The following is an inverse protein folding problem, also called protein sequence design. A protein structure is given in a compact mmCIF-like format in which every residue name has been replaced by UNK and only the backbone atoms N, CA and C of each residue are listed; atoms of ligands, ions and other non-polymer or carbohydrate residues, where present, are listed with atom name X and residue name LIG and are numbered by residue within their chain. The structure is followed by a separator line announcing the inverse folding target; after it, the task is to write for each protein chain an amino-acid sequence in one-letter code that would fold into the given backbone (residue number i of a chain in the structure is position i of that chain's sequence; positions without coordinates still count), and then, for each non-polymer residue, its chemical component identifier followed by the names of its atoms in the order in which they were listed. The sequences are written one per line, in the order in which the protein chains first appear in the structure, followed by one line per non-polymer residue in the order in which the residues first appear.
data_IF_572372228403
#
_entry.id   IF_572372228403
#
_cell.length_a   1.000
_cell.length_b   1.000
_cell.length_c   1.000
_cell.angle_alpha   90.00
_cell.angle_beta   90.00
_cell.angle_gamma   90.00
#
_symmetry.space_group_name_H-M   'P 1'
#
loop_
_entity.id
_entity.type
_entity.pdbx_description
1 polymer ?
#
# COMPACT_ATOMS: atom_id res chain seq x y z
N UNK A 1 10.17 17.59 8.28
CA UNK A 1 11.25 18.29 9.09
C UNK A 1 12.70 18.11 8.14
N UNK A 2 13.47 16.76 8.37
CA UNK A 2 14.67 16.88 7.73
C UNK A 2 15.06 17.81 6.22
N UNK A 3 13.75 17.47 5.32
CA UNK A 3 14.04 18.19 4.09
C UNK A 3 14.04 19.79 4.27
N UNK A 4 13.57 20.41 5.60
CA UNK A 4 12.59 21.31 5.91
C UNK A 4 14.15 22.26 6.28
N UNK A 5 14.77 21.37 6.95
CA UNK A 5 16.25 22.21 8.19
C UNK A 5 16.57 21.62 7.39
N UNK A 6 16.90 21.26 5.88
CA UNK A 6 18.51 21.60 4.72
C UNK A 6 18.88 20.48 5.51
N UNK A 7 19.36 19.65 6.28
CA UNK A 7 19.76 18.19 6.74
C UNK A 7 19.92 17.12 5.11
N UNK A 8 18.56 17.10 5.13
CA UNK A 8 18.88 16.40 3.67
C UNK A 8 17.97 17.24 2.35
N UNK A 9 18.60 17.21 1.24
CA UNK A 9 18.21 17.92 -0.28
C UNK A 9 16.90 17.32 -0.59
N UNK A 10 16.70 16.03 -0.62
CA UNK A 10 15.98 15.09 -1.16
C UNK A 10 15.91 13.74 -0.54
N UNK A 11 14.67 13.24 -0.99
CA UNK A 11 14.42 12.21 -0.43
C UNK A 11 13.85 11.12 -1.13
N UNK A 12 13.60 9.95 -0.96
CA UNK A 12 12.98 8.78 -1.50
C UNK A 12 12.13 8.09 -1.23
N UNK A 13 10.52 8.11 -1.36
CA UNK A 13 9.85 7.43 -0.60
C UNK A 13 9.00 6.50 -1.49
N UNK A 14 9.50 5.02 -1.25
CA UNK A 14 8.79 3.63 -1.67
C UNK A 14 7.47 3.88 -1.25
N UNK A 15 5.94 3.84 -1.92
CA UNK A 15 4.94 3.46 -1.73
C UNK A 15 3.98 1.98 -1.81
N UNK A 16 2.74 1.61 -1.81
CA UNK A 16 2.62 0.36 -2.07
C UNK A 16 1.18 0.81 -2.76
N UNK A 17 1.23 0.51 -4.04
CA UNK A 17 0.00 0.71 -5.19
C UNK A 17 -1.18 0.60 -4.15
N UNK A 18 -2.42 0.96 -4.22
CA UNK A 18 -3.36 0.32 -3.96
C UNK A 18 -4.04 0.39 -4.98
N UNK A 19 -4.85 -0.93 -5.34
CA UNK A 19 -5.84 -1.55 -6.38
C UNK A 19 -7.57 -1.07 -5.92
N UNK A 20 -8.24 -0.64 -6.52
CA UNK A 20 -9.61 -1.31 -6.13
C UNK A 20 -9.93 -1.92 -7.25
N UNK A 21 -10.62 -3.79 -7.13
CA UNK A 21 -11.66 -3.84 -7.81
C UNK A 21 -12.50 -4.28 -7.27
N UNK A 22 -13.66 -4.31 -7.96
CA UNK A 22 -14.94 -4.58 -8.16
C UNK A 22 -15.29 -5.98 -8.90
N UNK A 23 -15.84 -6.99 -7.84
CA UNK A 23 -16.10 -8.35 -8.15
C UNK A 23 -17.41 -8.90 -8.01
N UNK A 24 -18.12 -9.79 -8.60
CA UNK A 24 -18.84 -10.97 -8.17
C UNK A 24 -18.97 -11.73 -7.91
N UNK A 25 -19.58 -12.19 -6.39
CA UNK A 25 -19.23 -13.62 -5.81
C UNK A 25 -20.55 -13.92 -6.09
N UNK A 26 -20.26 -15.54 -5.80
CA UNK A 26 -21.37 -16.80 -6.03
C UNK A 26 -21.94 -16.77 -5.04
N UNK A 27 -21.84 -16.35 -4.09
CA UNK A 27 -22.31 -16.78 -2.65
C UNK A 27 -22.99 -15.76 -1.92
N UNK A 28 -23.96 -16.10 -1.21
CA UNK A 28 -24.64 -14.48 -0.62
C UNK A 28 -24.25 -14.97 0.70
N UNK A 29 -23.95 -13.49 0.86
CA UNK A 29 -23.00 -12.75 2.47
C UNK A 29 -24.46 -12.29 3.37
N UNK A 30 -24.35 -12.67 4.94
CA UNK A 30 -25.45 -12.31 5.39
C UNK A 30 -24.72 -10.58 5.84
N UNK A 31 -25.38 -9.92 6.28
CA UNK A 31 -25.58 -8.37 6.28
C UNK A 31 -24.93 -8.21 7.44
N UNK A 32 -23.77 -8.84 7.93
CA UNK A 32 -23.62 -8.50 9.49
C UNK A 32 -22.45 -7.17 9.15
N UNK A 33 -22.62 -6.02 9.75
CA UNK A 33 -21.56 -4.86 9.62
C UNK A 33 -20.07 -5.37 10.15
N UNK A 34 -19.54 -5.92 9.60
CA UNK A 34 -18.00 -5.57 10.01
C UNK A 34 -17.11 -4.38 9.84
N UNK A 35 -16.64 -3.51 10.95
CA UNK A 35 -15.83 -2.91 10.90
C UNK A 35 -14.44 -3.06 9.83
N UNK A 36 -14.10 -4.22 9.71
CA UNK A 36 -13.11 -4.41 8.89
C UNK A 36 -13.10 -5.23 7.65
N UNK A 37 -12.38 -5.46 6.77
CA UNK A 37 -12.46 -6.43 5.81
C UNK A 37 -12.89 -7.55 5.93
N UNK A 38 -13.72 -8.88 4.79
CA UNK A 38 -13.81 -9.87 5.58
C UNK A 38 -13.34 -10.82 5.27
N UNK A 39 -12.06 -10.73 4.52
CA UNK A 39 -10.75 -11.75 3.82
C UNK A 39 -9.99 -11.15 4.13
N UNK A 40 -8.79 -11.32 4.39
CA UNK A 40 -7.60 -11.27 4.43
C UNK A 40 -6.68 -11.63 3.48
N UNK A 41 -5.84 -12.16 2.46
CA UNK A 41 -4.94 -12.77 1.54
C UNK A 41 -3.81 -12.53 1.60
N UNK A 42 -2.59 -13.42 1.34
CA UNK A 42 -1.88 -12.94 0.42
C UNK A 42 -1.28 -13.70 -0.48
N UNK A 43 -0.94 -13.41 -1.77
CA UNK A 43 -0.34 -13.98 -3.07
C UNK A 43 0.94 -13.59 -2.96
N UNK A 44 1.99 -14.81 -3.43
CA UNK A 44 2.93 -14.83 -3.88
C UNK A 44 2.62 -14.68 -5.45
N UNK A 45 2.95 -13.63 -6.15
CA UNK A 45 3.00 -13.49 -7.85
C UNK A 45 4.03 -13.20 -8.44
N UNK A 46 4.97 -14.55 -9.44
CA UNK A 46 6.52 -14.26 -9.60
C UNK A 46 6.73 -14.09 -8.09
N UNK A 47 8.13 -12.87 -8.39
CA UNK A 47 8.71 -12.82 -6.81
C UNK A 47 8.26 -11.63 -5.58
N UNK A 48 7.13 -11.21 -6.16
CA UNK A 48 6.82 -10.02 -5.20
C UNK A 48 5.31 -10.92 -4.65
N UNK A 49 5.13 -10.72 -3.11
CA UNK A 49 4.01 -10.68 -2.51
C UNK A 49 3.14 -9.25 -2.71
N UNK A 50 1.43 -9.88 -3.37
CA UNK A 50 0.42 -8.88 -3.51
C UNK A 50 -0.26 -9.42 -2.07
N UNK A 51 -1.38 -8.10 -1.41
CA UNK A 51 -1.79 -8.24 0.00
C UNK A 51 -2.73 -7.79 -0.57
N UNK A 52 -4.36 -8.74 -0.27
CA UNK A 52 -5.47 -8.50 -0.18
C UNK A 52 -6.47 -8.15 0.77
N UNK A 53 -7.70 -7.19 0.74
CA UNK A 53 -8.88 -6.96 1.80
C UNK A 53 -9.93 -7.39 0.82
N UNK A 54 -10.67 -8.12 1.04
CA UNK A 54 -11.80 -8.64 0.57
C UNK A 54 -12.70 -8.01 1.42
N UNK A 55 -13.38 -7.74 0.50
CA UNK A 55 -15.01 -6.95 1.04
C UNK A 55 -16.35 -7.60 0.78
N UNK A 56 -17.01 -8.17 1.26
CA UNK A 56 -18.17 -9.33 0.66
C UNK A 56 -19.31 -8.69 0.47
N UNK A 57 -19.41 -7.00 1.51
CA UNK A 57 -20.59 -6.59 1.85
C UNK A 57 -20.81 -4.99 0.96
N UNK A 58 -21.87 -5.18 0.17
CA UNK A 58 -22.20 -4.34 -0.61
C UNK A 58 -22.28 -2.54 -0.39
N UNK A 59 -22.64 -2.65 0.43
CA UNK A 59 -22.70 -0.94 1.48
C UNK A 59 -21.42 -0.66 1.91
N UNK A 60 -20.12 -1.32 1.89
CA UNK A 60 -18.90 -1.03 2.46
C UNK A 60 -18.18 -0.80 0.88
N UNK A 61 -18.59 -1.03 -0.10
CA UNK A 61 -18.30 -1.08 -1.61
C UNK A 61 -19.07 0.47 -1.95
N UNK A 62 -20.34 0.88 -1.56
CA UNK A 62 -20.95 2.14 -2.11
C UNK A 62 -20.24 2.88 -1.39
N UNK A 63 -19.43 3.10 0.23
CA UNK A 63 -19.01 4.15 0.81
C UNK A 63 -17.37 4.13 0.48
N UNK A 64 -16.88 2.81 -0.13
CA UNK A 64 -15.70 3.00 -0.79
C UNK A 64 -15.74 4.17 -1.60
N UNK A 65 -16.54 3.41 -2.72
CA UNK A 65 -16.66 3.84 -4.27
C UNK A 65 -17.38 5.11 -4.71
N UNK A 66 -17.50 6.03 -3.25
CA UNK A 66 -18.43 7.43 -3.42
C UNK A 66 -17.42 8.30 -3.88
N UNK A 67 -16.15 8.69 -3.79
CA UNK A 67 -15.18 9.12 -4.71
C UNK A 67 -14.21 8.58 -5.34
N UNK A 68 -14.74 7.39 -6.01
CA UNK A 68 -13.89 6.64 -7.32
C UNK A 68 -14.05 6.56 -8.26
N UNK A 69 -15.51 6.47 -8.14
CA UNK A 69 -16.30 5.98 -9.37
C UNK A 69 -17.59 6.90 -9.94
N UNK A 70 -18.00 6.83 -11.39
CA UNK A 70 -18.80 6.80 -11.82
C UNK A 70 -19.85 5.47 -11.67
N UNK A 71 -19.01 4.62 -10.97
CA UNK A 71 -20.32 3.54 -11.24
C UNK A 71 -20.59 3.16 -9.62
N UNK A 72 -20.25 4.67 -8.97
CA UNK A 72 -21.39 4.48 -8.03
C UNK A 72 -23.03 4.77 -8.18
N UNK A 73 -23.41 5.89 -9.73
CA UNK A 73 -24.61 6.10 -10.11
C UNK A 73 -24.75 4.34 -10.49
N UNK A 74 -24.36 3.04 -11.34
CA UNK A 74 -24.69 2.17 -11.41
C UNK A 74 -25.34 1.20 -10.27
N UNK A 75 -24.28 1.28 -9.29
CA UNK A 75 -24.70 0.65 -8.36
C UNK A 75 -25.97 1.31 -7.42
N UNK A 76 -26.32 2.59 -7.58
CA UNK A 76 -27.91 3.20 -6.93
C UNK A 76 -29.12 2.46 -7.86
N UNK A 77 -29.09 2.34 -8.88
CA UNK A 77 -29.92 1.70 -9.90
C UNK A 77 -30.39 0.47 -10.15
N UNK A 78 -29.20 -0.24 -9.37
CA UNK A 78 -28.52 -2.14 -9.24
C UNK A 78 -30.22 -2.41 -8.30
N UNK A 79 -30.60 -3.43 -8.97
CA UNK A 79 -31.47 -4.39 -8.04
C UNK A 79 -30.47 -4.97 -6.62
N UNK A 80 -31.60 -4.48 -5.76
CA UNK A 80 -30.74 -5.32 -4.34
C UNK A 80 -30.12 -6.57 -4.42
N UNK A 81 -30.91 -7.74 -5.18
CA UNK A 81 -30.54 -8.78 -5.07
C UNK A 81 -28.97 -8.48 -5.80
N UNK A 82 -28.70 -7.88 -6.74
CA UNK A 82 -27.40 -8.13 -7.56
C UNK A 82 -26.69 -7.33 -6.91
N UNK A 83 -26.83 -6.10 -6.06
CA UNK A 83 -26.01 -5.80 -5.12
C UNK A 83 -25.10 -6.38 -4.18
N UNK A 84 -26.37 -7.51 -3.92
CA UNK A 84 -25.94 -8.41 -2.61
C UNK A 84 -24.82 -9.36 -3.05
N UNK A 85 -24.26 -9.75 -4.64
CA UNK A 85 -23.48 -10.02 -5.44
C UNK A 85 -22.50 -9.39 -5.98
N UNK A 86 -22.30 -8.81 -5.03
CA UNK A 86 -21.21 -7.38 -5.00
C UNK A 86 -20.73 -7.22 -4.33
N UNK A 87 -18.79 -7.76 -4.52
CA UNK A 87 -18.03 -7.76 -3.41
C UNK A 87 -16.93 -6.78 -4.25
N UNK A 88 -15.86 -5.95 -3.38
CA UNK A 88 -15.10 -5.29 -3.60
C UNK A 88 -13.76 -6.05 -3.01
N UNK A 89 -12.65 -5.33 -3.67
CA UNK A 89 -11.03 -5.67 -3.32
C UNK A 89 -10.43 -4.52 -3.18
N UNK A 90 -9.28 -4.58 -2.19
CA UNK A 90 -8.48 -3.72 -2.18
C UNK A 90 -7.30 -4.80 -2.37
N UNK A 91 -6.17 -4.74 -3.61
CA UNK A 91 -4.80 -5.16 -3.47
C UNK A 91 -3.94 -4.13 -3.46
N UNK A 92 -3.06 -4.35 -2.45
CA UNK A 92 -1.82 -3.61 -2.40
C UNK A 92 -0.64 -4.17 -2.67
N UNK A 93 -0.44 -3.71 -3.90
CA UNK A 93 1.17 -3.96 -4.50
C UNK A 93 2.42 -3.38 -3.66
N UNK A 94 3.48 -4.97 -4.07
CA UNK A 94 5.13 -5.00 -3.88
C UNK A 94 5.35 -3.05 -4.09
N UNK A 95 6.16 -2.83 -2.93
CA UNK A 95 6.77 -1.18 -3.06
C UNK A 95 7.82 -1.39 -4.23
N UNK A 96 8.60 -2.78 -4.94
CA UNK A 96 9.30 -2.71 -5.70
C UNK A 96 8.40 -2.58 -7.23
N UNK A 97 7.43 -2.36 -7.61
CA UNK A 97 6.90 -2.58 -8.64
C UNK A 97 5.53 -1.19 -8.43
N UNK A 98 5.37 -1.19 -7.40
CA UNK A 98 4.96 -0.12 -7.10
C UNK A 98 5.17 1.81 -7.28
N UNK A 99 4.73 2.55 -7.48
CA UNK A 99 4.96 4.31 -7.65
C UNK A 99 6.05 4.61 -6.94
N UNK A 100 7.09 5.60 -6.81
CA UNK A 100 7.53 6.42 -5.76
C UNK A 100 7.54 7.80 -5.71
N UNK A 101 7.65 8.42 -4.66
CA UNK A 101 7.52 9.59 -4.33
C UNK A 101 8.86 10.69 -4.51
N UNK A 102 9.28 11.35 -4.78
CA UNK A 102 10.30 11.89 -4.49
C UNK A 102 10.35 13.58 -4.37
N UNK A 103 10.57 14.07 -3.18
CA UNK A 103 10.60 15.29 -2.36
C UNK A 103 12.34 15.94 -2.33
N UNK A 104 12.38 16.80 -2.67
CA UNK A 104 13.32 18.01 -2.81
C UNK A 104 12.87 19.43 -2.53
N UNK A 105 14.05 19.52 -1.57
CA UNK A 105 14.05 21.21 -1.40
C UNK A 105 14.27 21.98 -1.98
N UNK A 106 13.82 22.95 -3.10
CA UNK A 106 14.58 23.76 -4.03
C UNK A 106 13.74 25.28 -3.52
N UNK A 107 14.58 26.37 -3.41
CA UNK A 107 14.99 27.79 -2.95
C UNK A 107 13.41 27.74 -1.64
N UNK A 108 13.81 27.05 -0.83
CA UNK A 108 12.55 27.15 0.68
C UNK A 108 11.61 26.45 0.08
N UNK A 109 10.89 25.83 -0.93
CA UNK A 109 9.95 24.91 -1.27
C UNK A 109 9.92 23.51 -1.11
N UNK A 110 9.42 22.75 -0.78
CA UNK A 110 9.44 21.20 -0.93
C UNK A 110 8.42 20.75 -2.66
N UNK A 111 9.24 20.67 -3.46
CA UNK A 111 8.95 19.86 -4.72
C UNK A 111 8.42 18.35 -4.31
N UNK A 112 7.33 17.72 -4.56
CA UNK A 112 7.24 16.73 -5.15
C UNK A 112 7.07 16.14 -6.49
N UNK A 113 7.37 14.86 -6.69
CA UNK A 113 7.32 14.18 -7.88
C UNK A 113 7.04 13.04 -7.83
N UNK A 114 6.12 12.32 -8.37
CA UNK A 114 5.29 11.17 -8.53
C UNK A 114 5.64 10.43 -9.81
N UNK A 115 6.79 9.68 -9.19
CA UNK A 115 7.47 7.97 -9.93
C UNK A 115 6.59 7.19 -10.54
N UNK A 116 5.90 6.76 -11.70
CA UNK A 116 4.97 6.03 -11.45
C UNK A 116 6.10 4.37 -11.76
N UNK A 117 5.66 3.49 -11.33
CA UNK A 117 6.20 2.12 -10.77
C UNK A 117 6.11 1.08 -11.85
N UNK A 118 6.75 -0.14 -11.92
CA UNK A 118 7.06 -0.98 -12.93
C UNK A 118 5.71 -1.34 -13.38
N UNK A 119 4.99 -0.56 -14.66
CA UNK A 119 3.90 -0.62 -15.32
C UNK A 119 3.65 -1.96 -16.02
N UNK A 120 4.68 -2.71 -16.98
CA UNK A 120 4.74 -3.66 -17.36
C UNK A 120 4.63 -4.52 -16.82
N UNK A 121 5.54 -4.58 -15.75
CA UNK A 121 5.45 -6.03 -14.67
C UNK A 121 4.03 -5.91 -13.43
N UNK A 122 4.10 -5.21 -13.00
CA UNK A 122 2.90 -4.58 -12.46
C UNK A 122 1.27 -5.06 -12.80
N UNK A 123 1.16 -5.03 -14.45
CA UNK A 123 0.76 -5.20 -14.90
C UNK A 123 0.48 -6.87 -15.36
N UNK A 124 1.60 -7.52 -15.77
CA UNK A 124 1.88 -8.93 -15.86
C UNK A 124 1.41 -9.79 -13.80
N UNK A 125 1.94 -8.66 -12.85
CA UNK A 125 1.15 -9.78 -11.60
C UNK A 125 0.20 -9.50 -11.24
N UNK A 126 -0.90 -8.35 -11.80
CA UNK A 126 -2.00 -8.44 -11.64
C UNK A 126 -3.28 -9.49 -12.57
N UNK A 127 -2.57 -9.33 -13.55
CA UNK A 127 -3.21 -10.52 -14.83
C UNK A 127 -2.93 -12.38 -14.04
N UNK A 128 -1.83 -12.54 -13.58
CA UNK A 128 -1.15 -13.82 -13.18
C UNK A 128 -2.02 -13.84 -11.78
N UNK A 129 -2.55 -12.60 -11.42
CA UNK A 129 -3.60 -12.99 -10.02
C UNK A 129 -4.37 -12.77 -9.93
N UNK A 130 -5.37 -12.15 -10.99
CA UNK A 130 -6.71 -12.34 -11.29
C UNK A 130 -6.57 -14.06 -12.22
N UNK A 131 -5.89 -14.17 -13.02
CA UNK A 131 -6.10 -15.57 -13.82
C UNK A 131 -6.45 -16.67 -12.72
N UNK A 132 -5.80 -16.47 -11.20
CA UNK A 132 -5.27 -17.35 -10.32
C UNK A 132 -6.52 -17.52 -9.58
N UNK A 133 -7.32 -16.05 -9.00
CA UNK A 133 -8.54 -16.11 -8.68
C UNK A 133 -9.63 -16.93 -9.44
N UNK A 134 -10.01 -16.42 -10.80
CA UNK A 134 -10.61 -17.29 -11.35
C UNK A 134 -10.77 -19.01 -11.84
N UNK A 135 -9.53 -19.15 -11.79
CA UNK A 135 -9.08 -20.76 -11.69
C UNK A 135 -9.93 -21.51 -10.35
N UNK A 136 -9.58 -20.27 -9.18
CA UNK A 136 -11.11 -20.98 -8.21
C UNK A 136 -11.88 -20.87 -7.96
N UNK A 137 -12.47 -20.39 -8.72
CA UNK A 137 -13.91 -20.42 -8.86
C UNK A 137 -14.88 -19.10 -7.69
N UNK A 138 -13.99 -18.18 -7.51
CA UNK A 138 -14.28 -17.48 -6.22
C UNK A 138 -15.15 -16.79 -6.50
N UNK A 139 -14.33 -16.00 -7.35
CA UNK A 139 -14.60 -14.42 -8.07
C UNK A 139 -15.25 -14.48 -9.09
N UNK A 140 -15.70 -13.86 -10.10
CA UNK A 140 -16.17 -13.36 -11.51
C UNK A 140 -15.62 -11.77 -11.09
N UNK A 141 -14.55 -11.13 -11.74
CA UNK A 141 -14.29 -9.94 -12.13
C UNK A 141 -14.92 -9.11 -13.04
N UNK A 142 -15.42 -8.12 -12.63
CA UNK A 142 -16.55 -6.86 -13.44
C UNK A 142 -15.16 -6.59 -14.53
N UNK A 143 -14.95 -5.98 -15.47
CA UNK A 143 -14.37 -5.49 -16.24
C UNK A 143 -14.09 -4.23 -15.81
N UNK A 144 -13.61 -3.82 -15.22
CA UNK A 144 -14.17 -2.69 -14.70
C UNK A 144 -12.58 -2.19 -14.14
N UNK A 145 -12.26 -1.98 -14.51
CA UNK A 145 -10.65 -1.76 -13.90
C UNK A 145 -10.59 -0.08 -13.40
N UNK A 146 -10.51 0.09 -12.28
CA UNK A 146 -10.42 0.69 -11.60
C UNK A 146 -8.61 0.88 -10.97
N UNK A 147 -8.50 2.28 -11.47
CA UNK A 147 -7.20 2.29 -11.13
C UNK A 147 -7.01 3.52 -9.75
N UNK A 148 -6.01 3.23 -9.28
CA UNK A 148 -5.37 4.51 -7.97
C UNK A 148 -5.62 5.81 -8.38
N UNK A 149 -5.34 6.55 -7.12
CA UNK A 149 -5.04 7.81 -7.28
C UNK A 149 -3.37 7.63 -7.32
N UNK A 150 -2.69 8.95 -7.76
CA UNK A 150 -1.09 8.79 -7.57
C UNK A 150 -1.16 9.14 -6.15
N UNK A 151 -0.58 8.62 -5.56
CA UNK A 151 0.33 9.07 -3.94
C UNK A 151 -1.08 8.33 -2.87
N UNK A 152 -2.06 7.70 -3.32
CA UNK A 152 -3.39 6.76 -2.45
C UNK A 152 -2.97 5.47 -1.89
N UNK A 153 -1.48 5.32 -1.45
CA UNK A 153 -0.59 4.29 -0.84
C UNK A 153 -1.15 4.41 0.91
N UNK A 154 -1.67 3.52 1.51
CA UNK A 154 -1.85 3.79 2.90
C UNK A 154 -0.55 3.21 3.50
N UNK A 155 0.74 2.91 2.84
CA UNK A 155 2.08 2.50 3.38
C UNK A 155 3.12 3.29 2.28
N UNK A 156 3.74 4.24 3.35
CA UNK A 156 4.57 4.99 2.72
C UNK A 156 6.06 4.38 3.56
N UNK A 157 6.85 4.40 3.33
CA UNK A 157 8.44 4.26 3.71
C UNK A 157 10.00 4.30 2.69
N UNK A 158 10.76 3.97 3.75
CA UNK A 158 11.89 3.40 3.00
C UNK A 158 12.49 4.63 2.53
N UNK A 159 13.10 6.02 3.35
CA UNK A 159 13.43 6.62 2.82
C UNK A 159 15.06 6.83 2.98
N UNK A 160 15.32 6.39 4.62
CA UNK A 160 16.81 5.70 5.06
C UNK A 160 16.80 4.38 5.31
N UNK A 161 16.49 3.24 4.16
CA UNK A 161 16.98 2.00 4.70
C UNK A 161 18.29 2.00 5.73
N UNK A 162 17.81 1.07 6.58
CA UNK A 162 18.95 0.02 6.94
C UNK A 162 20.09 -0.40 6.48
N UNK A 163 21.48 0.11 6.76
CA UNK A 163 22.42 -0.50 5.62
C UNK A 163 23.43 -1.05 6.94
N UNK A 164 24.80 -1.43 6.37
CA UNK A 164 26.04 -1.27 7.74
C UNK A 164 26.04 -0.04 7.86
N UNK A 165 26.24 0.93 7.35
CA UNK A 165 26.68 2.52 7.46
C UNK A 165 25.86 3.70 7.39
N UNK A 166 25.53 4.46 7.79
CA UNK A 166 25.04 5.55 8.12
C UNK A 166 25.67 6.69 6.82
N UNK A 167 24.65 6.73 5.83
CA UNK A 167 24.77 7.97 4.89
C UNK A 167 23.44 8.88 4.93
N UNK A 168 23.46 9.93 3.93
CA UNK A 168 22.56 10.58 3.78
C UNK A 168 21.17 10.57 3.45
N UNK A 169 21.08 9.01 3.25
CA UNK A 169 20.50 7.61 2.28
C UNK A 169 19.88 6.95 2.87
N UNK A 170 20.95 6.67 4.15
CA UNK A 170 20.67 5.39 4.40
C UNK A 170 20.87 5.81 6.07
N UNK A 171 20.41 4.84 7.04
CA UNK A 171 20.34 5.05 8.32
C UNK A 171 21.27 3.47 8.97
N UNK A 172 22.65 3.29 10.01
CA UNK A 172 22.85 2.45 10.50
C UNK A 172 22.01 1.72 11.11
N UNK A 173 22.47 0.05 11.92
CA UNK A 173 21.73 -0.35 12.92
C UNK A 173 21.15 0.27 14.14
N UNK A 174 21.05 1.06 14.77
CA UNK A 174 20.28 2.14 15.11
C UNK A 174 19.38 3.22 14.79
N UNK A 175 19.36 3.18 13.31
CA UNK A 175 18.25 4.29 12.67
C UNK A 175 18.64 5.29 12.82
N UNK A 176 20.51 5.74 12.84
CA UNK A 176 20.67 7.03 12.44
C UNK A 176 21.04 7.72 11.16
N UNK A 177 21.20 8.56 10.47
CA UNK A 177 21.48 8.78 9.64
C UNK A 177 23.11 9.70 9.62
N UNK A 178 23.50 9.90 8.85
CA UNK A 178 25.44 10.60 9.10
C UNK A 178 25.17 11.84 9.41
N UNK A 179 24.17 12.99 9.19
CA UNK A 179 24.05 14.45 9.74
C UNK A 179 23.48 14.21 11.43
N UNK A 180 23.16 13.29 11.46
CA UNK A 180 22.13 13.39 13.30
C UNK A 180 22.96 12.15 14.12
N UNK A 181 23.89 12.17 14.62
CA UNK A 181 24.46 11.15 15.50
C UNK A 181 23.15 11.09 17.22
N UNK A 182 22.91 12.06 17.03
CA UNK A 182 22.05 11.55 18.64
C UNK A 182 20.46 11.40 18.29
N UNK A 183 20.05 11.55 16.99
CA UNK A 183 18.79 11.04 16.51
C UNK A 183 18.34 9.93 15.86
N UNK A 184 17.59 9.06 16.62
CA UNK A 184 17.58 7.84 15.91
C UNK A 184 16.43 7.48 15.15
N UNK A 185 15.76 7.37 13.78
CA UNK A 185 14.42 7.24 13.24
C UNK A 185 13.92 5.54 13.68
N UNK A 186 12.98 5.29 14.06
CA UNK A 186 11.89 4.44 14.30
C UNK A 186 11.27 3.99 13.59
N UNK A 187 10.29 4.67 13.01
CA UNK A 187 9.50 4.80 11.95
C UNK A 187 9.36 3.28 10.71
N UNK A 188 8.56 3.44 9.52
CA UNK A 188 9.16 2.65 8.46
C UNK A 188 9.75 3.17 7.43
N UNK A 189 10.53 4.76 7.89
CA UNK A 189 11.49 5.31 7.11
C UNK A 189 12.75 4.52 6.92
N UNK A 190 13.36 3.84 7.54
CA UNK A 190 14.28 2.76 8.03
C UNK A 190 14.26 1.13 7.42
N UNK A 191 12.84 0.90 7.53
CA UNK A 191 12.56 -0.20 6.62
C UNK A 191 12.92 -0.51 4.86
N UNK A 192 14.46 -1.66 4.64
CA UNK A 192 14.62 -1.29 3.54
C UNK A 192 13.32 -1.61 2.50
N UNK A 193 12.54 -1.79 2.48
CA UNK A 193 11.13 -2.13 1.75
C UNK A 193 10.05 -2.10 2.34
N UNK A 194 9.07 -1.55 1.94
CA UNK A 194 7.23 -1.40 2.56
C UNK A 194 6.57 -2.31 2.23
N UNK A 195 6.66 -2.73 3.30
CA UNK A 195 5.47 -4.23 3.22
C UNK A 195 4.19 -3.77 2.73
N UNK A 196 3.18 -5.00 1.83
CA UNK A 196 2.27 -5.03 1.25
C UNK A 196 1.13 -5.22 2.44
N UNK A 197 1.58 -5.53 3.31
CA UNK A 197 0.74 -6.40 4.24
C UNK A 197 1.15 -5.06 5.97
N UNK A 198 0.08 -5.39 7.05
CA UNK A 198 0.29 -4.61 8.01
C UNK A 198 1.17 -4.43 8.72
N UNK A 199 1.97 -3.26 8.52
CA UNK A 199 3.60 -3.10 8.44
C UNK A 199 3.49 -2.62 9.96
N UNK A 200 2.98 -2.33 10.89
CA UNK A 200 2.53 -1.68 11.95
C UNK A 200 3.45 -2.67 13.30
N UNK A 201 3.35 -4.40 13.07
CA UNK A 201 3.80 -5.13 14.17
C UNK A 201 6.03 -4.99 13.73
N UNK A 202 5.82 -4.94 12.55
CA UNK A 202 7.15 -4.69 12.22
C UNK A 202 7.92 -3.41 12.60
N UNK A 203 7.36 -2.39 12.88
CA UNK A 203 7.34 -1.14 13.24
C UNK A 203 7.77 -0.71 14.53
N UNK A 204 6.90 -1.54 15.44
CA UNK A 204 6.83 -1.46 16.70
C UNK A 204 8.33 -2.82 17.42
N UNK A 205 8.24 -3.69 16.40
CA UNK A 205 9.46 -4.72 16.95
C UNK A 205 10.93 -3.99 17.02
N UNK A 206 11.04 -3.29 15.37
CA UNK A 206 12.22 -2.26 15.39
C UNK A 206 12.72 -1.42 16.11
N UNK A 207 11.49 -0.65 16.09
CA UNK A 207 11.70 0.82 17.26
C UNK A 207 11.91 0.22 19.19
N UNK A 208 11.30 -1.22 19.43
CA UNK A 208 11.88 -1.80 20.63
C UNK A 208 13.10 -2.23 20.46
N UNK A 209 13.71 -2.88 19.42
CA UNK A 209 15.01 -3.42 19.29
C UNK A 209 16.09 -1.91 18.96
N UNK A 210 15.89 -0.46 18.61
CA UNK A 210 16.47 0.39 18.92
C UNK A 210 15.96 1.13 20.16
N UNK A 211 15.18 0.74 20.65
CA UNK A 211 15.79 1.72 21.74
C UNK A 211 15.99 0.54 22.97
N UNK A 212 16.07 -0.77 23.13
CA UNK A 212 16.94 -1.63 23.71
C UNK A 212 18.09 -1.50 23.68
N UNK A 213 18.80 -1.51 22.60
CA UNK A 213 20.08 -1.07 22.02
C UNK A 213 20.86 -0.10 22.48
N UNK A 214 19.80 1.23 22.92
CA UNK A 214 20.42 2.67 23.34
C UNK A 214 20.99 2.65 24.97
N UNK A 215 20.32 1.44 25.76
CA UNK A 215 20.72 1.54 26.91
C UNK A 215 21.65 0.25 28.07
N UNK A 216 21.92 -0.56 26.86
CA UNK A 216 23.10 -1.25 27.08
C UNK A 216 24.25 -0.67 26.45
#
# INVERSE_FOLDING_TARGET
ILLISKIVNKVTIKTTDLIQVPFLKFFKTSEKLHSFCDLYSSVKVLDTYTYQQHYFFSKTILMLSKNAFKLSAILKVMPKFLLSLVGGMFITLDSKVSSKIIMSNSDNQIKTIYLDGERKKRNKILRSFFIKLLKLKIILFLPIKKVWLKGSSYHNGSQFPLDKTASSKTSDSLGRISNLKNTHIVDSSVLPDVNTGPGVKLIIANSYRIGSNLYS
#
